data_IF_927744603150
#
_entry.id   IF_927744603150
#
_cell.length_a   1.000
_cell.length_b   1.000
_cell.length_c   1.000
_cell.angle_alpha   90.00
_cell.angle_beta   90.00
_cell.angle_gamma   90.00
#
_symmetry.space_group_name_H-M   'P 1'
#
loop_
_entity.id
_entity.type
_entity.pdbx_description
1 polymer ?
#
# COMPACT_ATOMS: atom_id res chain seq x y z
N UNK A 1 -23.59 -2.42 -31.09
CA UNK A 1 -23.15 -2.01 -30.91
C UNK A 1 -22.06 -2.31 -31.11
N UNK A 2 -21.86 -2.11 -31.19
CA UNK A 2 -21.43 -2.26 -31.73
C UNK A 2 -20.58 -1.68 -31.09
N UNK A 3 -20.35 -1.70 -30.51
CA UNK A 3 -19.91 -0.94 -30.69
C UNK A 3 -18.68 -0.98 -29.69
N UNK A 4 -19.61 -1.52 -29.21
CA UNK A 4 -18.55 -1.40 -29.08
C UNK A 4 -17.72 -2.21 -28.74
N UNK A 5 -18.17 -2.11 -29.14
CA UNK A 5 -17.47 -2.66 -28.93
C UNK A 5 -16.19 -2.63 -28.98
N UNK A 6 -15.70 -2.18 -29.02
CA UNK A 6 -14.84 -2.03 -29.14
C UNK A 6 -14.03 -1.69 -28.27
N UNK A 7 -14.32 -1.73 -28.01
CA UNK A 7 -13.56 -1.29 -27.13
C UNK A 7 -12.72 -1.91 -26.41
N UNK A 8 -13.12 -2.63 -26.91
CA UNK A 8 -12.14 -3.37 -25.60
C UNK A 8 -11.30 -3.36 -26.08
N UNK A 9 -11.77 -3.46 -26.39
CA UNK A 9 -10.34 -4.30 -26.28
C UNK A 9 -9.39 -3.60 -26.53
N UNK A 10 -9.39 -2.88 -26.71
CA UNK A 10 -8.47 -2.15 -26.35
C UNK A 10 -7.76 -2.36 -24.82
N UNK A 11 -8.30 -2.58 -24.64
CA UNK A 11 -7.88 -2.31 -24.03
C UNK A 11 -6.99 -3.58 -23.70
N UNK A 12 -6.99 -3.90 -23.93
CA UNK A 12 -6.59 -4.70 -23.84
C UNK A 12 -5.24 -4.30 -23.64
N UNK A 13 -4.93 -3.80 -24.40
CA UNK A 13 -4.34 -3.85 -24.21
C UNK A 13 -3.10 -3.79 -23.38
N UNK A 14 -3.33 -3.66 -23.70
CA UNK A 14 -2.33 -3.14 -22.76
C UNK A 14 -2.12 -3.59 -21.88
N UNK A 15 -3.33 -3.92 -21.96
CA UNK A 15 -2.62 -4.69 -20.92
C UNK A 15 -1.31 -4.88 -20.70
N UNK A 16 -0.68 -3.96 -21.28
CA UNK A 16 0.48 -3.59 -21.05
C UNK A 16 1.01 -3.02 -19.73
N UNK A 17 2.16 -3.53 -18.93
CA UNK A 17 2.54 -2.59 -17.94
C UNK A 17 2.72 -1.37 -18.21
N UNK A 18 2.85 -0.91 -19.06
CA UNK A 18 3.43 0.55 -18.91
C UNK A 18 2.29 1.48 -19.11
N UNK A 19 1.42 1.07 -19.61
CA UNK A 19 -0.62 1.72 -19.59
C UNK A 19 -0.52 1.78 -18.49
N UNK A 20 -0.68 0.65 -17.71
CA UNK A 20 -0.89 0.06 -16.11
C UNK A 20 -0.13 1.30 -15.19
N UNK A 21 1.00 1.25 -15.40
CA UNK A 21 1.88 2.08 -14.59
C UNK A 21 1.03 3.93 -14.85
N UNK A 22 1.05 4.23 -15.92
CA UNK A 22 0.64 5.74 -16.45
C UNK A 22 -0.17 5.62 -15.22
N UNK A 23 -1.51 5.04 -15.43
CA UNK A 23 -2.53 4.81 -14.79
C UNK A 23 -2.63 5.09 -13.85
N UNK A 24 -1.37 4.31 -12.69
CA UNK A 24 -1.43 4.14 -11.28
C UNK A 24 -0.89 5.48 -11.35
N UNK A 25 -0.90 6.29 -11.73
CA UNK A 25 0.08 7.04 -11.21
C UNK A 25 -0.99 8.28 -10.99
N UNK A 26 -0.61 8.96 -9.28
CA UNK A 26 -1.67 9.91 -8.68
C UNK A 26 -3.11 9.56 -8.73
N UNK A 27 -2.97 8.09 -8.69
CA UNK A 27 -4.46 7.01 -8.04
C UNK A 27 -4.22 6.45 -6.32
N UNK A 28 -4.80 6.99 -5.51
CA UNK A 28 -4.57 6.03 -4.33
C UNK A 28 -4.42 4.79 -4.08
N UNK A 29 -6.34 4.70 -5.06
CA UNK A 29 -6.45 3.16 -5.03
C UNK A 29 -6.61 2.63 -6.39
N UNK A 30 -5.93 1.01 -6.20
CA UNK A 30 -6.22 0.94 -7.93
C UNK A 30 -6.69 -0.89 -7.74
N UNK A 31 -7.70 -1.39 -8.85
CA UNK A 31 -7.84 -2.88 -8.15
C UNK A 31 -7.33 -3.32 -9.67
N UNK A 32 -6.57 -4.98 -8.92
CA UNK A 32 -5.66 -5.36 -10.08
C UNK A 32 -6.75 -6.51 -10.72
N UNK A 33 -6.52 -7.66 -11.51
CA UNK A 33 -6.84 -8.06 -12.24
C UNK A 33 -7.33 -9.39 -11.89
N UNK A 34 -6.53 -9.38 -10.38
CA UNK A 34 -7.28 -10.86 -10.00
C UNK A 34 -8.08 -10.43 -8.60
N UNK A 35 -8.56 -9.28 -8.05
CA UNK A 35 -9.19 -8.68 -7.51
C UNK A 35 -8.57 -8.10 -6.48
N UNK A 36 -7.72 -7.83 -6.32
CA UNK A 36 -6.82 -7.65 -5.11
C UNK A 36 -6.34 -5.70 -4.99
N UNK A 37 -6.67 -4.87 -4.09
CA UNK A 37 -6.98 -4.07 -4.08
C UNK A 37 -5.30 -3.20 -3.84
N UNK A 38 -4.74 -2.52 -3.95
CA UNK A 38 -3.35 -1.75 -4.08
C UNK A 38 -3.76 -0.01 -3.76
N UNK A 39 -3.71 -0.08 -2.34
CA UNK A 39 -3.70 1.61 -1.97
C UNK A 39 -1.76 2.01 -1.83
N UNK A 40 -1.45 2.89 -2.21
CA UNK A 40 -0.75 3.87 -2.14
C UNK A 40 -1.03 5.14 -0.95
N UNK A 41 -0.32 5.14 -0.25
CA UNK A 41 -0.45 6.13 1.13
C UNK A 41 0.45 7.24 0.80
N UNK A 42 1.11 7.48 -0.36
CA UNK A 42 2.03 8.79 -0.27
C UNK A 42 1.08 10.25 0.27
N UNK A 43 -0.11 10.18 -0.54
CA UNK A 43 -0.96 11.21 -0.47
C UNK A 43 -2.01 11.26 0.52
N UNK A 44 -2.38 9.91 1.33
CA UNK A 44 -2.83 9.83 2.44
C UNK A 44 -2.30 10.39 3.48
N UNK A 45 -1.11 10.31 3.82
CA UNK A 45 -0.77 10.49 5.21
C UNK A 45 0.78 11.76 4.58
N UNK A 46 0.92 12.82 4.19
CA UNK A 46 1.56 14.14 4.34
C UNK A 46 2.08 14.30 5.25
N UNK A 47 1.46 13.84 6.39
CA UNK A 47 2.42 14.79 7.79
C UNK A 47 3.11 13.49 8.66
N UNK A 48 2.75 12.52 8.01
CA UNK A 48 3.27 11.29 8.88
C UNK A 48 5.02 11.19 8.42
N UNK A 49 5.73 11.25 9.47
CA UNK A 49 6.73 10.98 8.73
C UNK A 49 7.73 9.88 9.84
N UNK A 50 8.82 9.65 9.44
CA UNK A 50 9.65 8.67 10.17
C UNK A 50 10.69 9.24 11.05
N UNK A 51 11.79 8.71 11.13
CA UNK A 51 13.17 9.94 11.62
C UNK A 51 13.44 10.51 10.51
N UNK A 52 13.63 10.43 9.10
CA UNK A 52 13.62 10.99 8.39
C UNK A 52 12.97 11.70 7.56
N UNK A 53 11.85 10.97 7.23
CA UNK A 53 11.08 11.87 6.18
C UNK A 53 9.88 10.50 5.99
N UNK A 54 8.89 10.75 4.84
CA UNK A 54 7.70 10.21 4.59
C UNK A 54 8.33 8.76 4.75
N UNK A 55 7.56 7.39 4.96
CA UNK A 55 7.52 6.72 4.69
C UNK A 55 6.55 5.85 3.91
N UNK A 56 5.72 6.27 2.55
CA UNK A 56 5.27 5.43 1.93
C UNK A 56 5.13 4.57 1.48
N UNK A 57 3.83 3.64 1.50
CA UNK A 57 3.73 2.49 1.52
C UNK A 57 2.39 1.58 -0.14
N UNK A 58 2.77 0.94 -0.36
CA UNK A 58 1.58 -0.05 -0.90
C UNK A 58 1.08 -1.28 -0.27
N UNK A 59 0.15 -1.22 -0.02
CA UNK A 59 -1.00 -2.17 0.74
C UNK A 59 -1.37 -2.85 0.08
N UNK A 60 -1.64 -3.74 -0.53
CA UNK A 60 -2.09 -4.93 -1.10
C UNK A 60 -3.07 -5.78 -0.18
N UNK A 61 -4.66 -5.78 -0.86
CA UNK A 61 -5.43 -6.25 0.27
C UNK A 61 -6.59 -6.47 -0.71
N UNK A 62 -7.02 -8.17 -0.42
CA UNK A 62 -7.82 -9.04 -1.17
C UNK A 62 -8.65 -9.78 -0.55
N UNK A 63 -10.07 -9.76 -0.41
CA UNK A 63 -10.85 -10.26 0.91
C UNK A 63 -10.92 -10.09 2.07
N UNK A 64 -10.83 -8.59 2.06
CA UNK A 64 -10.89 -8.26 3.22
C UNK A 64 -9.81 -8.55 4.24
N UNK A 65 -8.73 -9.17 3.26
CA UNK A 65 -7.15 -8.99 4.18
C UNK A 65 -6.45 -8.59 4.03
N UNK A 66 -5.17 -8.20 4.17
CA UNK A 66 -3.68 -7.42 3.79
C UNK A 66 -3.09 -9.11 3.19
N UNK A 67 -2.78 -8.66 1.86
CA UNK A 67 -2.14 -9.29 1.36
C UNK A 67 -0.45 -9.46 1.67
N UNK A 68 -0.05 -8.32 1.54
CA UNK A 68 1.08 -7.62 2.26
C UNK A 68 1.39 -6.15 1.50
N UNK A 69 2.80 -5.77 2.80
CA UNK A 69 2.96 -4.44 2.48
C UNK A 69 3.85 -4.05 2.13
N UNK A 70 4.03 -3.40 0.91
CA UNK A 70 5.50 -2.30 0.69
C UNK A 70 6.11 -1.34 0.52
N UNK A 71 6.99 -1.33 0.86
CA UNK A 71 7.78 0.26 1.34
C UNK A 71 8.10 0.81 -0.50
N UNK A 72 7.64 1.86 -0.52
CA UNK A 72 8.11 2.78 -1.31
C UNK A 72 9.58 3.54 -0.92
N UNK A 73 9.88 4.02 -2.04
CA UNK A 73 10.96 4.91 -1.87
C UNK A 73 11.13 5.83 -0.49
N UNK A 74 11.63 5.80 -0.18
CA UNK A 74 12.03 6.76 0.95
C UNK A 74 13.78 7.12 1.30
N UNK A 75 13.70 8.38 2.64
CA UNK A 75 14.87 8.80 2.88
C UNK A 75 15.09 8.25 4.29
N UNK A 76 14.65 7.02 4.80
CA UNK A 76 14.60 6.68 6.06
C UNK A 76 16.09 5.88 6.13
N UNK A 77 17.03 5.72 6.96
CA UNK A 77 18.58 5.60 7.03
C UNK A 77 18.31 3.42 6.46
N UNK A 78 19.30 3.21 5.52
CA UNK A 78 18.85 1.94 4.81
C UNK A 78 18.88 1.06 6.03
N UNK A 79 20.16 1.39 7.09
CA UNK A 79 20.22 0.18 7.97
C UNK A 79 18.71 -0.27 9.41
N UNK A 80 18.43 0.53 9.25
CA UNK A 80 17.46 1.05 10.06
C UNK A 80 16.13 0.34 9.09
N UNK A 81 15.59 1.09 8.21
CA UNK A 81 14.68 0.53 7.71
C UNK A 81 14.62 -0.60 7.16
N UNK A 82 15.33 -1.17 6.47
CA UNK A 82 15.74 -2.94 6.72
C UNK A 82 15.31 -3.55 7.69
N UNK A 83 15.47 -3.38 8.91
CA UNK A 83 14.93 -4.24 9.86
C UNK A 83 13.25 -3.72 9.96
N UNK A 84 12.64 -2.48 9.70
CA UNK A 84 11.56 -2.29 9.32
C UNK A 84 10.91 -3.48 7.97
N UNK A 85 11.68 -3.30 7.14
CA UNK A 85 10.94 -4.10 6.34
C UNK A 85 11.27 -5.51 6.16
N UNK A 86 12.39 -6.26 7.17
CA UNK A 86 12.22 -7.50 7.71
C UNK A 86 11.68 -7.90 8.95
N UNK A 87 11.35 -7.18 9.74
CA UNK A 87 10.35 -7.12 11.05
C UNK A 87 9.17 -7.14 10.82
N UNK A 88 9.10 -6.02 10.48
CA UNK A 88 7.47 -5.31 10.68
C UNK A 88 6.16 -5.43 9.61
N UNK A 89 6.80 -4.96 8.08
CA UNK A 89 5.76 -5.20 7.37
C UNK A 89 5.23 -6.91 7.28
N UNK A 90 6.25 -7.82 7.06
CA UNK A 90 5.67 -9.32 7.20
C UNK A 90 4.39 -9.64 8.43
N UNK A 91 4.47 -8.71 9.48
CA UNK A 91 3.55 -9.16 9.95
C UNK A 91 2.25 -8.80 10.18
N UNK A 92 1.93 -7.56 8.78
CA UNK A 92 0.41 -7.30 8.60
C UNK A 92 0.11 -8.35 7.20
N UNK A 93 1.21 -9.40 6.99
CA UNK A 93 0.42 -10.33 6.03
C UNK A 93 -0.63 -11.10 6.50
N UNK A 94 -1.40 -11.34 5.93
CA UNK A 94 -2.71 -12.16 6.13
C UNK A 94 -3.42 -12.05 7.00
N UNK A 95 -3.12 -10.51 7.74
CA UNK A 95 -4.13 -9.39 8.60
C UNK A 95 -5.19 -9.30 8.09
N UNK A 96 -6.33 -9.87 8.71
CA UNK A 96 -7.75 -9.28 8.62
C UNK A 96 -7.78 -7.85 8.90
N UNK A 97 -8.47 -6.93 7.88
CA UNK A 97 -8.05 -5.54 7.52
C UNK A 97 -8.91 -4.82 8.81
N UNK A 98 -9.79 -5.25 9.96
CA UNK A 98 -10.57 -4.63 10.81
C UNK A 98 -8.93 -5.16 11.76
N UNK A 99 -8.43 -5.79 11.70
CA UNK A 99 -7.14 -5.85 12.62
C UNK A 99 -6.35 -4.84 12.08
N UNK A 100 -5.73 -4.73 10.83
CA UNK A 100 -4.97 -3.78 10.63
C UNK A 100 -5.16 -2.24 10.69
N UNK A 101 -6.50 -2.53 10.81
CA UNK A 101 -7.05 -0.71 11.43
C UNK A 101 -6.29 -0.22 12.48
N UNK A 102 -5.98 -1.41 13.35
CA UNK A 102 -5.39 -0.95 14.78
C UNK A 102 -4.29 -1.46 14.21
N UNK A 103 -3.06 -0.97 13.74
CA UNK A 103 -1.76 -1.12 13.41
C UNK A 103 -0.88 -0.26 14.30
N UNK A 104 -1.67 0.17 15.26
CA UNK A 104 -0.41 0.91 16.18
C UNK A 104 -0.04 -0.90 17.24
N UNK A 105 -0.98 -1.46 17.39
CA UNK A 105 -1.01 -2.07 18.30
C UNK A 105 0.09 -3.21 18.37
N UNK A 106 0.66 -3.07 16.47
CA UNK A 106 1.25 -4.33 16.20
C UNK A 106 3.28 -3.94 16.88
N UNK A 107 4.04 -4.69 17.41
CA UNK A 107 4.98 -4.58 17.89
C UNK A 107 5.94 -3.92 16.58
N UNK A 108 6.70 -3.01 16.96
CA UNK A 108 7.63 -2.12 15.78
C UNK A 108 8.77 -3.20 15.83
N UNK A 109 9.55 -2.55 14.87
CA UNK A 109 11.26 -3.09 15.13
C UNK A 109 12.08 -2.41 16.03
N UNK A 110 12.46 -3.30 16.82
CA UNK A 110 13.65 -2.57 17.38
C UNK A 110 14.43 -1.78 16.81
N UNK A 111 14.62 -0.63 17.58
CA UNK A 111 15.57 -0.01 17.39
C UNK A 111 15.21 1.23 15.95
N UNK A 112 14.23 1.34 15.46
CA UNK A 112 13.59 1.36 14.24
C UNK A 112 12.13 2.21 14.92
N UNK A 113 12.16 2.73 15.78
CA UNK A 113 11.16 3.24 16.65
C UNK A 113 9.74 4.51 15.76
N UNK A 114 10.74 5.11 15.18
CA UNK A 114 10.16 5.89 14.46
C UNK A 114 9.76 5.91 13.28
N UNK A 115 10.68 4.95 12.28
CA UNK A 115 10.42 4.77 11.46
C UNK A 115 8.90 3.37 11.53
N UNK A 116 8.88 2.50 12.54
CA UNK A 116 7.57 1.63 12.63
C UNK A 116 6.72 2.24 13.00
N UNK A 117 6.88 3.30 13.93
CA UNK A 117 5.21 4.62 13.84
C UNK A 117 4.69 4.36 12.93
N UNK A 118 5.64 5.63 11.34
CA UNK A 118 5.36 6.08 10.47
C UNK A 118 4.56 5.05 9.43
N UNK A 119 5.28 3.76 9.69
CA UNK A 119 4.79 2.79 8.47
C UNK A 119 3.70 2.21 9.24
N UNK A 120 3.10 1.87 10.45
CA UNK A 120 2.19 1.72 11.34
C UNK A 120 1.37 2.36 10.78
N UNK A 121 1.16 4.02 10.87
CA UNK A 121 0.36 4.90 10.70
C UNK A 121 -0.16 4.69 9.45
N UNK A 122 0.86 4.48 8.34
CA UNK A 122 0.32 4.29 6.97
C UNK A 122 -0.47 2.92 6.76
N UNK A 123 -0.28 2.16 7.14
CA UNK A 123 -1.21 0.58 7.09
C UNK A 123 -2.34 1.43 7.54
N UNK A 124 -2.57 1.57 8.92
CA UNK A 124 -3.89 2.20 9.17
C UNK A 124 -4.58 3.08 8.30
N UNK A 125 -4.00 4.17 7.34
CA UNK A 125 -4.43 4.95 6.73
C UNK A 125 -4.85 4.48 5.59
N UNK A 126 -4.22 3.05 4.85
CA UNK A 126 -4.63 2.43 4.12
C UNK A 126 -5.64 1.83 4.01
N UNK A 127 -5.99 0.82 4.98
CA UNK A 127 -6.78 0.08 5.40
C UNK A 127 -8.20 1.04 5.58
N UNK A 128 -8.20 1.99 6.12
CA UNK A 128 -9.10 3.55 6.37
C UNK A 128 -9.31 3.48 4.56
N UNK A 129 -9.02 3.95 4.23
CA UNK A 129 -9.46 4.29 2.74
C UNK A 129 -9.76 2.61 2.08
N UNK A 130 -9.55 1.94 1.83
CA UNK A 130 -9.72 0.37 1.55
C UNK A 130 -11.60 0.16 1.72
N UNK A 131 -11.72 0.68 3.40
CA UNK A 131 -12.89 0.17 3.34
C UNK A 131 -14.08 1.46 3.50
N UNK A 132 -13.78 2.54 3.05
CA UNK A 132 -14.03 3.09 2.17
C UNK A 132 -14.59 3.42 0.94
N UNK A 133 -13.94 3.09 0.51
CA UNK A 133 -13.72 3.41 -1.18
C UNK A 133 -13.73 2.30 -2.00
N UNK A 134 -14.16 0.82 -1.34
CA UNK A 134 -13.86 -0.39 -2.09
C UNK A 134 -15.53 -0.50 -3.05
#
# INVERSE_FOLDING_TARGET
>A
MKKQIFAVSMAVLLATGVAFAAIQQGQVMYKQADGTYVVNTTSLTPNVKGFKGATPLEVYIKNNKVVKVEALPNRESPKLFDRVKQVLLPKFNGMKVAKAAKAQAVDGATGATYSSRAVKENVAAAVAYYKKNK
#
